data_IF_751067951863
#
_entry.id   IF_751067951863
#
_cell.length_a   1.000
_cell.length_b   1.000
_cell.length_c   1.000
_cell.angle_alpha   90.00
_cell.angle_beta   90.00
_cell.angle_gamma   90.00
#
_symmetry.space_group_name_H-M   'P 1'
#
loop_
_entity.id
_entity.type
_entity.pdbx_description
1 polymer ?
#
# COMPACT_ATOMS: atom_id res chain seq x y z
N UNK A 1 -7.64 -10.99 -26.57
CA UNK A 1 -7.05 -11.53 -25.22
C UNK A 1 -7.50 -11.50 -24.50
N UNK A 2 -7.70 -13.03 -23.89
CA UNK A 2 -8.75 -13.63 -22.82
C UNK A 2 -7.91 -14.90 -22.09
N UNK A 3 -7.28 -14.32 -20.95
CA UNK A 3 -6.56 -15.29 -20.08
C UNK A 3 -5.84 -14.85 -18.61
N UNK A 4 -6.44 -13.71 -18.70
CA UNK A 4 -5.83 -13.23 -16.76
C UNK A 4 -7.45 -12.99 -16.38
N UNK A 5 -8.90 -12.96 -16.63
CA UNK A 5 -9.43 -12.71 -16.35
C UNK A 5 -10.21 -14.36 -15.64
N UNK A 6 -9.75 -15.14 -16.85
CA UNK A 6 -10.59 -16.36 -16.30
C UNK A 6 -9.86 -17.21 -15.04
N UNK A 7 -8.89 -17.20 -14.97
CA UNK A 7 -8.10 -18.07 -14.28
C UNK A 7 -8.25 -17.77 -12.58
N UNK A 8 -8.79 -16.86 -12.44
CA UNK A 8 -9.43 -16.14 -10.89
C UNK A 8 -10.74 -15.88 -10.81
N UNK A 9 -11.31 -15.54 -12.17
CA UNK A 9 -12.98 -15.68 -11.54
C UNK A 9 -13.45 -17.20 -11.31
N UNK A 10 -12.84 -17.86 -11.33
CA UNK A 10 -13.29 -19.45 -11.91
C UNK A 10 -13.25 -19.87 -10.00
N UNK A 11 -12.31 -18.81 -9.16
CA UNK A 11 -12.57 -19.24 -8.15
C UNK A 11 -13.26 -19.64 -6.28
N UNK A 12 -14.39 -18.80 -6.74
CA UNK A 12 -15.40 -18.91 -5.65
C UNK A 12 -14.79 -17.79 -4.37
N UNK A 13 -15.19 -19.12 -3.40
CA UNK A 13 -14.85 -18.43 -2.19
C UNK A 13 -13.11 -18.10 -1.46
N UNK A 14 -12.69 -18.71 -2.45
CA UNK A 14 -11.22 -18.52 -1.81
C UNK A 14 -10.45 -17.26 -2.37
N UNK A 15 -10.83 -16.85 -2.89
CA UNK A 15 -10.01 -15.37 -3.63
C UNK A 15 -10.62 -14.28 -2.44
N UNK A 16 -12.05 -14.19 -1.86
CA UNK A 16 -11.74 -13.33 -0.62
C UNK A 16 -11.21 -14.09 0.34
N UNK A 17 -10.95 -15.44 0.64
CA UNK A 17 -10.27 -16.08 1.89
C UNK A 17 -8.82 -15.64 1.78
N UNK A 18 -8.25 -15.22 0.63
CA UNK A 18 -6.87 -15.10 0.30
C UNK A 18 -7.00 -13.41 0.69
N UNK A 19 -7.66 -12.93 -0.28
CA UNK A 19 -7.70 -11.15 0.61
C UNK A 19 -7.95 -11.07 2.27
N UNK A 20 -8.44 -12.02 2.93
CA UNK A 20 -8.72 -12.11 4.76
C UNK A 20 -7.28 -12.37 4.86
N UNK A 21 -7.10 -13.42 4.69
CA UNK A 21 -5.46 -13.67 5.40
C UNK A 21 -4.46 -12.99 4.92
N UNK A 22 -4.73 -12.28 3.52
CA UNK A 22 -3.66 -11.11 2.87
C UNK A 22 -3.53 -10.04 4.02
N UNK A 23 -4.96 -9.44 4.23
CA UNK A 23 -5.53 -8.37 5.39
C UNK A 23 -4.71 -8.60 6.78
N UNK A 24 -4.95 -9.71 7.29
CA UNK A 24 -4.43 -10.42 8.93
C UNK A 24 -2.98 -9.98 8.63
N UNK A 25 -2.14 -10.85 7.85
CA UNK A 25 -0.90 -10.45 7.76
C UNK A 25 -0.43 -9.11 7.51
N UNK A 26 -1.27 -8.48 6.98
CA UNK A 26 -0.82 -6.54 6.68
C UNK A 26 -0.80 -6.29 8.14
N UNK A 27 -1.85 -6.51 8.87
CA UNK A 27 -2.40 -5.71 10.07
C UNK A 27 -0.90 -6.14 11.14
N UNK A 28 -1.07 -7.73 11.27
CA UNK A 28 0.30 -7.92 11.81
C UNK A 28 1.23 -7.42 12.16
N UNK A 29 1.91 -7.38 10.48
CA UNK A 29 3.11 -6.77 10.37
C UNK A 29 2.97 -5.28 11.03
N UNK A 30 1.97 -4.48 10.98
CA UNK A 30 2.02 -3.11 11.77
C UNK A 30 2.16 -3.32 13.29
N UNK A 31 1.29 -4.00 13.50
CA UNK A 31 1.46 -4.27 14.98
C UNK A 31 2.72 -4.41 15.94
N UNK A 32 3.51 -5.13 15.20
CA UNK A 32 4.59 -5.66 14.90
C UNK A 32 6.00 -4.86 15.54
N UNK A 33 5.38 -4.22 14.05
CA UNK A 33 5.99 -2.75 14.28
C UNK A 33 6.18 -1.93 15.93
N UNK A 34 4.69 -1.29 15.99
CA UNK A 34 4.53 -0.99 17.11
C UNK A 34 5.05 -1.27 18.04
N UNK A 35 5.10 -2.55 17.94
CA UNK A 35 5.95 -3.00 19.61
C UNK A 35 7.05 -2.72 19.61
N UNK A 36 7.79 -3.16 18.31
CA UNK A 36 9.41 -2.82 18.33
C UNK A 36 9.64 -1.23 18.56
N UNK A 37 8.85 -0.34 18.17
CA UNK A 37 8.81 1.16 18.90
C UNK A 37 8.63 1.48 20.32
N UNK A 38 7.27 0.62 20.59
CA UNK A 38 7.34 0.57 22.20
C UNK A 38 8.54 0.16 22.81
N UNK A 39 9.12 -0.67 22.32
CA UNK A 39 10.14 -1.81 22.95
C UNK A 39 11.22 -0.90 22.90
N UNK A 40 11.89 -0.33 22.22
CA UNK A 40 12.70 0.67 21.55
C UNK A 40 12.74 1.53 22.45
N UNK A 41 11.91 2.46 22.40
CA UNK A 41 11.50 3.61 23.20
C UNK A 41 12.18 3.34 25.06
N UNK A 42 11.78 2.27 25.71
CA UNK A 42 11.57 2.01 26.90
C UNK A 42 13.41 1.33 27.12
N UNK A 43 13.69 0.90 26.38
CA UNK A 43 15.19 -0.29 26.22
C UNK A 43 16.26 1.21 26.22
N UNK A 44 15.98 2.42 25.27
CA UNK A 44 16.95 3.15 25.16
C UNK A 44 16.87 4.66 26.15
N UNK A 45 16.20 4.13 27.17
CA UNK A 45 16.06 5.63 27.87
C UNK A 45 15.26 7.08 27.07
N UNK A 46 14.27 7.29 26.18
CA UNK A 46 14.24 8.11 25.28
C UNK A 46 14.89 7.89 24.10
N UNK A 47 15.64 7.64 23.94
CA UNK A 47 15.96 7.07 22.52
C UNK A 47 15.14 6.41 21.53
N UNK A 48 14.42 6.97 20.25
CA UNK A 48 13.99 5.95 19.07
C UNK A 48 14.36 5.37 18.24
N UNK A 49 14.19 4.62 18.26
CA UNK A 49 14.61 4.23 16.90
C UNK A 49 14.46 4.62 15.53
N UNK A 50 15.19 5.01 14.40
CA UNK A 50 14.97 5.69 13.73
C UNK A 50 14.05 4.89 12.49
N UNK A 51 13.12 5.79 12.65
CA UNK A 51 12.02 5.41 11.26
C UNK A 51 12.77 4.89 9.81
N UNK A 52 13.56 5.36 9.36
CA UNK A 52 14.44 5.07 8.49
C UNK A 52 15.10 3.74 8.01
N UNK A 53 15.28 3.69 9.27
CA UNK A 53 16.08 2.07 9.67
C UNK A 53 14.75 1.13 9.33
N UNK A 54 13.92 0.86 10.19
CA UNK A 54 12.75 0.16 10.34
C UNK A 54 12.50 0.17 8.83
N UNK A 55 11.82 1.45 8.05
CA UNK A 55 11.34 1.36 6.82
C UNK A 55 12.32 0.79 5.79
N UNK A 56 13.56 1.12 6.09
CA UNK A 56 15.13 0.47 5.06
C UNK A 56 14.78 -1.66 5.06
N UNK A 57 14.87 -1.80 6.35
CA UNK A 57 14.76 -3.23 6.45
C UNK A 57 13.54 -3.71 6.40
N UNK A 58 12.53 -3.13 6.46
CA UNK A 58 11.31 -3.70 6.05
C UNK A 58 11.19 -3.83 4.52
N UNK A 59 11.40 -3.05 3.53
CA UNK A 59 11.89 -3.15 2.58
C UNK A 59 12.55 -3.72 1.65
N UNK A 60 13.91 -3.47 1.78
CA UNK A 60 14.72 -4.46 1.91
C UNK A 60 14.64 -5.84 1.69
N UNK A 61 14.05 -6.89 3.05
CA UNK A 61 13.32 -8.13 3.40
C UNK A 61 12.17 -8.14 2.42
N UNK A 62 11.36 -6.85 1.87
CA UNK A 62 9.83 -7.24 1.49
C UNK A 62 10.78 -7.44 -0.77
N UNK A 63 11.60 -6.86 -0.89
CA UNK A 63 12.22 -6.76 -2.10
C UNK A 63 12.72 -8.15 -1.82
N UNK A 64 13.56 -9.12 -1.06
CA UNK A 64 14.20 -10.48 -1.52
C UNK A 64 12.56 -11.30 -1.77
N UNK A 65 11.90 -11.25 -0.70
CA UNK A 65 11.00 -12.03 -0.27
C UNK A 65 10.34 -12.20 -1.74
N UNK A 66 9.76 -10.46 -2.53
CA UNK A 66 9.04 -10.69 -3.59
C UNK A 66 10.17 -11.69 -4.68
N UNK A 67 11.13 -11.02 -4.65
CA UNK A 67 12.04 -11.98 -5.54
C UNK A 67 12.15 -13.56 -5.37
N UNK A 68 12.47 -13.76 -4.40
CA UNK A 68 11.98 -15.26 -4.26
C UNK A 68 10.53 -15.83 -4.73
N UNK A 69 9.49 -15.07 -4.32
CA UNK A 69 8.30 -15.28 -4.60
C UNK A 69 7.92 -15.08 -6.55
N UNK A 70 8.63 -14.31 -6.61
CA UNK A 70 8.22 -14.05 -8.22
C UNK A 70 8.08 -15.31 -9.46
N UNK A 71 8.84 -16.56 -9.09
CA UNK A 71 8.69 -17.37 -9.91
C UNK A 71 7.51 -18.08 -9.90
N UNK A 72 7.16 -17.82 -8.66
CA UNK A 72 5.90 -18.83 -8.25
C UNK A 72 4.48 -18.08 -9.04
N UNK A 73 4.66 -16.54 -8.66
CA UNK A 73 3.19 -15.81 -8.73
C UNK A 73 3.55 -15.72 -10.08
N UNK A 74 4.81 -15.75 -11.25
CA UNK A 74 4.47 -16.02 -12.29
C UNK A 74 3.99 -16.99 -12.86
N UNK A 75 4.26 -18.39 -12.53
CA UNK A 75 3.40 -19.54 -12.97
C UNK A 75 1.85 -19.16 -12.44
N UNK A 76 1.43 -18.70 -11.40
CA UNK A 76 -0.07 -18.48 -11.68
C UNK A 76 -0.53 -17.42 -12.29
N UNK A 77 0.01 -16.49 -12.75
CA UNK A 77 -0.30 -15.66 -13.66
C UNK A 77 -0.12 -15.83 -15.24
N UNK A 78 0.16 -17.05 -15.62
CA UNK A 78 0.33 -18.16 -16.46
C UNK A 78 1.36 -17.76 -17.59
N UNK A 79 2.78 -16.72 -16.69
CA UNK A 79 3.62 -17.02 -17.50
C UNK A 79 4.71 -18.42 -17.04
N UNK A 80 5.29 -19.26 -18.40
CA UNK A 80 6.18 -19.99 -18.45
C UNK A 80 7.89 -19.42 -18.04
N UNK A 81 8.35 -19.68 -16.84
CA UNK A 81 9.34 -19.49 -16.22
C UNK A 81 10.75 -19.37 -16.85
N UNK A 82 10.81 -19.71 -18.66
CA UNK A 82 11.70 -19.56 -19.01
C UNK A 82 11.38 -18.08 -19.62
N UNK A 83 10.51 -17.95 -19.91
CA UNK A 83 10.32 -16.01 -20.76
C UNK A 83 10.69 -15.06 -19.68
N UNK A 84 10.46 -15.46 -17.88
CA UNK A 84 10.68 -14.43 -17.24
C UNK A 84 11.92 -13.41 -17.00
N UNK A 85 13.15 -14.20 -17.31
CA UNK A 85 13.96 -13.04 -17.81
C UNK A 85 13.57 -12.42 -18.67
N UNK A 86 13.32 -12.19 -19.59
CA UNK A 86 12.82 -12.06 -20.93
C UNK A 86 11.48 -11.01 -20.82
N UNK A 87 10.59 -11.13 -19.99
CA UNK A 87 9.78 -10.09 -19.30
C UNK A 87 10.54 -9.34 -18.49
N UNK A 88 11.71 -10.04 -17.40
CA UNK A 88 12.14 -8.56 -16.86
C UNK A 88 12.84 -7.36 -17.76
N UNK A 89 13.93 -8.07 -18.88
CA UNK A 89 14.60 -7.57 -19.60
C UNK A 89 14.02 -6.19 -20.70
N UNK A 90 12.65 -6.77 -21.18
CA UNK A 90 11.73 -6.38 -21.91
C UNK A 90 11.02 -4.81 -21.09
N UNK A 91 10.75 -5.03 -19.63
CA UNK A 91 10.41 -4.05 -18.28
C UNK A 91 11.67 -3.41 -18.36
N UNK A 92 12.44 -3.32 -17.96
CA UNK A 92 13.67 -2.87 -18.01
C UNK A 92 14.13 -2.02 -19.18
N UNK A 93 14.07 -2.46 -20.52
CA UNK A 93 14.27 -1.68 -21.42
C UNK A 93 13.03 -0.50 -22.00
N UNK A 94 11.73 -0.92 -21.72
CA UNK A 94 10.52 0.27 -21.73
C UNK A 94 10.95 1.02 -20.30
N UNK A 95 11.10 0.90 -19.34
CA UNK A 95 11.51 1.56 -17.91
C UNK A 95 12.62 2.79 -18.83
N UNK A 96 13.78 2.10 -18.67
CA UNK A 96 14.70 3.05 -19.48
C UNK A 96 14.51 3.64 -20.43
N UNK A 97 13.74 3.68 -21.12
CA UNK A 97 13.18 4.16 -22.84
C UNK A 97 14.53 3.46 -23.43
N UNK A 98 14.87 2.53 -23.45
CA UNK A 98 15.84 2.19 -24.27
C UNK A 98 15.45 1.18 -25.32
N UNK A 99 15.31 1.54 -26.48
CA UNK A 99 14.43 0.68 -27.84
C UNK A 99 12.99 1.16 -28.09
N UNK A 100 13.40 1.77 -29.75
CA UNK A 100 12.26 3.05 -29.93
C UNK A 100 11.52 1.70 -30.69
N UNK A 101 10.48 0.65 -30.03
CA UNK A 101 9.77 -0.51 -30.51
C UNK A 101 8.32 -0.93 -29.91
N UNK A 102 7.40 -0.30 -28.96
CA UNK A 102 6.42 -0.73 -28.73
C UNK A 102 5.44 0.38 -28.17
N UNK A 103 4.66 0.75 -29.14
CA UNK A 103 3.54 1.90 -28.47
C UNK A 103 3.22 1.07 -27.51
N UNK A 104 3.24 1.77 -26.43
CA UNK A 104 2.83 1.75 -25.05
C UNK A 104 3.88 1.69 -23.89
N UNK A 105 5.08 2.72 -24.49
CA UNK A 105 6.03 3.05 -23.30
C UNK A 105 5.95 4.17 -22.83
N UNK A 106 4.58 5.08 -23.56
CA UNK A 106 4.37 6.59 -23.33
C UNK A 106 4.49 7.18 -21.55
N UNK A 107 5.50 7.56 -21.02
CA UNK A 107 5.38 8.55 -19.84
C UNK A 107 6.81 7.15 -18.77
N UNK A 108 7.23 6.03 -19.68
CA UNK A 108 8.49 5.97 -19.10
C UNK A 108 9.75 6.67 -19.08
N UNK A 109 10.95 7.07 -18.06
CA UNK A 109 10.59 6.43 -16.52
C UNK A 109 9.55 7.35 -15.85
N UNK A 110 9.35 8.69 -16.36
CA UNK A 110 8.88 9.62 -15.11
C UNK A 110 7.59 9.20 -14.25
N UNK A 111 6.40 8.05 -15.08
CA UNK A 111 5.25 8.09 -13.77
C UNK A 111 6.05 7.08 -13.48
N UNK A 112 6.73 6.33 -13.70
CA UNK A 112 6.77 4.97 -12.70
C UNK A 112 7.75 5.79 -11.50
N UNK A 113 8.56 6.36 -11.60
CA UNK A 113 9.46 7.35 -10.82
C UNK A 113 8.74 7.53 -9.63
N UNK A 114 8.25 8.64 -10.41
CA UNK A 114 6.58 9.32 -9.44
C UNK A 114 6.08 8.23 -8.59
N UNK A 115 5.57 7.49 -9.42
CA UNK A 115 5.08 6.63 -8.57
C UNK A 115 5.91 5.78 -7.23
N UNK A 116 7.05 5.61 -7.41
CA UNK A 116 7.43 5.25 -6.72
C UNK A 116 8.31 6.29 -5.56
N UNK A 117 8.37 7.50 -5.82
CA UNK A 117 8.55 8.26 -5.02
C UNK A 117 7.45 9.14 -3.76
N UNK A 118 6.01 9.21 -4.46
CA UNK A 118 4.64 9.26 -4.00
C UNK A 118 4.48 7.91 -3.27
N UNK A 119 4.66 7.07 -3.40
CA UNK A 119 4.54 5.17 -2.39
C UNK A 119 5.37 5.34 -1.55
N UNK A 120 6.84 5.65 -1.85
CA UNK A 120 7.85 5.71 -0.38
C UNK A 120 7.46 7.01 0.77
N UNK A 121 7.05 8.27 0.26
CA UNK A 121 6.40 9.21 1.07
C UNK A 121 5.34 9.35 1.52
N UNK A 122 4.47 8.20 1.19
CA UNK A 122 3.47 7.48 2.11
C UNK A 122 3.93 6.39 3.12
N UNK A 123 4.43 5.38 2.88
CA UNK A 123 4.97 4.78 4.09
C UNK A 123 5.51 5.60 4.86
N UNK A 124 6.34 6.06 4.16
CA UNK A 124 7.38 7.39 5.50
C UNK A 124 6.24 7.84 6.41
N UNK A 125 5.56 8.53 5.83
CA UNK A 125 4.57 9.08 6.44
C UNK A 125 3.26 8.40 7.47
N UNK A 126 2.89 7.14 6.84
CA UNK A 126 2.12 5.93 7.87
C UNK A 126 3.33 5.92 9.04
N UNK A 127 4.58 6.03 8.89
CA UNK A 127 5.43 5.67 9.93
C UNK A 127 5.55 6.33 11.16
N UNK A 128 5.42 7.99 10.33
CA UNK A 128 5.80 8.73 11.19
C UNK A 128 4.23 9.14 11.36
N UNK A 129 3.38 8.86 11.33
CA UNK A 129 1.96 8.78 12.30
C UNK A 129 1.47 7.75 13.64
N UNK A 130 2.62 6.59 12.67
CA UNK A 130 2.52 5.49 13.56
C UNK A 130 3.12 6.05 15.04
N UNK A 131 4.36 6.82 14.52
CA UNK A 131 5.62 7.24 16.30
C UNK A 131 4.62 8.52 16.99
N UNK A 132 4.11 9.11 16.49
CA UNK A 132 2.79 9.87 16.59
C UNK A 132 1.77 9.52 17.69
N UNK A 133 0.94 8.65 16.91
CA UNK A 133 -0.40 8.12 17.32
C UNK A 133 -0.32 6.54 17.77
N UNK A 134 -1.29 6.02 16.74
CA UNK A 134 -1.77 4.30 17.59
C UNK A 134 -1.63 3.87 15.91
N UNK A 135 -0.96 2.49 16.09
CA UNK A 135 -1.67 1.38 14.86
C UNK A 135 -2.83 1.72 14.33
N UNK A 136 -4.17 2.02 14.87
CA UNK A 136 -5.35 2.12 14.45
C UNK A 136 -5.72 3.12 13.85
N UNK A 137 -4.98 4.62 14.08
CA UNK A 137 -5.02 5.89 13.33
C UNK A 137 -4.17 5.52 11.92
N UNK A 138 -3.39 4.64 11.86
CA UNK A 138 -2.25 4.65 10.76
C UNK A 138 -3.26 3.56 9.45
N UNK A 139 -3.80 2.74 10.54
CA UNK A 139 -5.27 1.75 9.55
C UNK A 139 -5.68 2.92 8.94
N UNK A 140 -6.44 3.34 10.10
CA UNK A 140 -7.59 4.35 8.92
C UNK A 140 -7.42 5.25 7.77
N UNK A 141 -5.75 5.96 8.41
CA UNK A 141 -5.81 7.04 7.54
C UNK A 141 -5.19 6.54 6.04
N UNK A 142 -4.48 4.99 5.92
CA UNK A 142 -4.42 4.23 4.97
C UNK A 142 -5.62 4.01 4.33
N UNK A 143 -6.42 3.64 5.20
CA UNK A 143 -7.70 2.97 4.51
C UNK A 143 -8.15 4.45 3.69
N UNK A 144 -8.32 5.38 4.32
CA UNK A 144 -8.62 7.37 3.67
C UNK A 144 -8.07 7.10 2.21
N UNK A 145 -6.88 6.70 2.17
CA UNK A 145 -6.13 6.84 0.99
C UNK A 145 -6.93 6.33 -0.43
N UNK A 146 -7.83 5.10 -0.24
CA UNK A 146 -8.67 4.45 -0.86
C UNK A 146 -9.57 5.41 -1.72
N UNK A 147 -10.49 6.13 -0.86
CA UNK A 147 -11.70 6.38 -1.48
C UNK A 147 -11.33 7.72 -1.94
N UNK A 148 -10.40 8.79 -0.99
CA UNK A 148 -9.58 9.64 -1.56
C UNK A 148 -9.16 9.66 -3.27
N UNK A 149 -8.40 8.42 -3.57
CA UNK A 149 -7.95 8.01 -5.19
C UNK A 149 -9.02 7.43 -5.46
N UNK A 150 -10.13 7.44 -5.64
CA UNK A 150 -11.44 7.17 -6.31
C UNK A 150 -12.00 8.44 -6.47
N UNK A 151 -12.29 9.29 -5.44
CA UNK A 151 -12.25 10.52 -5.71
C UNK A 151 -11.57 11.32 -6.39
N UNK A 152 -10.23 11.49 -6.46
CA UNK A 152 -9.25 11.72 -7.28
C UNK A 152 -9.73 11.24 -9.36
N UNK A 153 -10.03 10.23 -9.16
CA UNK A 153 -10.76 9.48 -10.16
C UNK A 153 -11.89 10.42 -11.07
N UNK A 154 -12.57 10.85 -10.48
CA UNK A 154 -13.62 11.72 -10.97
C UNK A 154 -13.21 12.66 -11.02
N UNK A 155 -12.63 13.19 -10.93
CA UNK A 155 -11.89 15.18 -11.33
C UNK A 155 -11.56 14.56 -12.83
N UNK A 156 -11.86 15.90 -14.01
CA UNK A 156 -11.44 15.37 -15.25
C UNK A 156 -9.42 15.60 -14.91
N UNK A 157 -8.82 14.75 -15.08
CA UNK A 157 -7.47 14.86 -15.36
C UNK A 157 -6.99 14.57 -16.45
N UNK A 158 -5.70 15.28 -16.49
CA UNK A 158 -5.48 15.24 -17.74
C UNK A 158 -5.01 13.89 -18.40
N UNK A 159 -5.41 13.04 -19.42
CA UNK A 159 -5.12 11.66 -19.50
C UNK A 159 -6.07 10.45 -19.04
N UNK A 160 -6.68 11.04 -18.40
CA UNK A 160 -7.85 9.88 -18.32
C UNK A 160 -8.95 10.19 -18.87
N UNK A 161 -9.84 9.58 -19.70
CA UNK A 161 -11.42 9.59 -19.99
C UNK A 161 -12.27 10.32 -19.05
N UNK A 162 -13.07 10.89 -19.70
CA UNK A 162 -14.76 10.74 -19.05
C UNK A 162 -14.51 10.71 -17.54
N UNK A 163 -14.99 11.39 -16.67
CA UNK A 163 -15.42 11.31 -15.21
C UNK A 163 -16.59 10.21 -15.31
N UNK A 164 -16.07 9.49 -14.58
CA UNK A 164 -16.84 8.29 -13.68
C UNK A 164 -17.78 8.90 -12.79
N UNK A 165 -19.20 8.60 -13.25
CA UNK A 165 -20.16 8.64 -11.94
C UNK A 165 -20.12 8.08 -10.51
N UNK A 166 -19.59 8.67 -9.24
CA UNK A 166 -19.86 7.81 -8.39
C UNK A 166 -21.01 6.95 -8.01
N UNK A 167 -21.22 5.57 -7.38
CA UNK A 167 -22.22 5.09 -6.83
C UNK A 167 -22.18 5.44 -5.58
N UNK A 168 -23.70 6.11 -5.23
CA UNK A 168 -24.37 6.36 -4.14
C UNK A 168 -23.94 5.92 -2.48
N UNK A 169 -23.67 4.12 -2.95
CA UNK A 169 -23.04 3.53 -1.93
C UNK A 169 -21.61 3.92 -1.68
N UNK A 170 -21.10 4.18 -2.69
CA UNK A 170 -19.66 4.37 -2.14
C UNK A 170 -18.97 5.81 -1.60
N UNK A 171 -20.36 6.88 -2.08
CA UNK A 171 -20.34 8.37 -1.09
C UNK A 171 -20.80 7.77 0.35
N UNK A 172 -21.70 6.71 0.67
CA UNK A 172 -21.94 6.69 1.73
C UNK A 172 -20.93 5.83 2.88
N UNK A 173 -20.12 4.80 2.05
CA UNK A 173 -19.12 4.38 2.55
C UNK A 173 -17.70 5.52 3.09
N UNK A 174 -17.67 6.20 1.94
CA UNK A 174 -16.68 7.10 2.61
C UNK A 174 -17.22 7.97 3.59
N UNK A 175 -18.15 8.58 3.50
CA UNK A 175 -18.94 9.15 4.89
C UNK A 175 -18.83 8.88 6.07
N UNK A 176 -18.92 7.19 6.30
CA UNK A 176 -18.72 6.52 7.30
C UNK A 176 -17.55 6.47 7.80
N UNK A 177 -16.31 6.27 6.77
CA UNK A 177 -14.86 5.94 7.04
C UNK A 177 -14.24 7.44 7.67
N UNK A 178 -14.93 8.66 7.11
CA UNK A 178 -15.04 9.92 7.56
C UNK A 178 -14.95 9.96 9.22
N UNK A 179 -16.20 9.53 9.50
CA UNK A 179 -16.94 9.73 10.73
C UNK A 179 -15.96 8.68 11.61
N UNK A 180 -15.74 7.82 11.03
CA UNK A 180 -15.05 6.78 11.86
C UNK A 180 -13.52 7.71 12.22
N UNK A 181 -13.13 8.22 11.27
CA UNK A 181 -11.38 8.94 11.54
C UNK A 181 -11.98 10.18 12.17
N UNK A 182 -12.76 10.59 12.33
CA UNK A 182 -13.09 12.24 13.13
C UNK A 182 -13.30 11.78 14.67
N UNK A 183 -14.31 10.90 14.73
CA UNK A 183 -14.66 10.13 16.52
C UNK A 183 -13.22 9.73 16.78
N UNK A 184 -12.57 9.10 16.01
CA UNK A 184 -11.01 8.32 16.64
C UNK A 184 -10.18 9.67 17.08
N UNK A 185 -10.34 10.93 16.08
CA UNK A 185 -9.40 12.04 16.58
C UNK A 185 -9.79 13.15 17.34
N UNK A 186 -10.88 13.02 17.56
CA UNK A 186 -12.37 14.01 18.35
C UNK A 186 -11.46 13.26 20.40
N UNK A 187 -10.97 13.90 20.91
CA UNK A 187 -10.33 13.99 22.31
C UNK A 187 -11.74 13.33 23.09
N UNK A 188 -11.57 11.46 23.27
CA UNK A 188 -12.12 11.64 24.37
C UNK A 188 -12.17 11.64 25.34
N UNK A 189 -13.34 12.49 26.20
CA UNK A 189 -13.70 13.09 27.69
C UNK A 189 -13.52 11.41 28.64
N UNK A 190 -12.66 10.72 28.82
CA UNK A 190 -12.42 10.08 29.56
C UNK A 190 -11.25 9.60 30.44
N UNK A 191 -10.15 11.07 30.76
CA UNK A 191 -9.67 10.76 31.95
C UNK A 191 -8.94 12.22 32.16
N UNK A 192 -9.73 13.17 32.55
CA UNK A 192 -9.10 13.88 33.52
C UNK A 192 -8.43 13.14 34.54
N UNK A 193 -7.50 13.34 35.12
CA UNK A 193 -6.79 13.30 36.63
C UNK A 193 -5.88 11.96 36.74
N UNK A 194 -4.51 11.41 36.32
CA UNK A 194 -4.08 11.64 37.85
C UNK A 194 -2.39 11.38 37.10
N UNK A 195 -1.79 12.16 38.01
CA UNK A 195 -0.12 12.36 38.24
C UNK A 195 1.01 12.41 36.63
N UNK A 196 1.52 13.16 36.55
CA UNK A 196 2.36 14.80 37.37
C UNK A 196 3.07 13.91 38.34
N UNK A 197 3.76 12.84 38.04
CA UNK A 197 5.24 13.03 39.19
C UNK A 197 5.89 12.42 38.29
#
# INVERSE_FOLDING_TARGET
GTGAGASLQSTGILWPLLMIISFFLQAADTVLKEIIFIDAAKNLKGGSVDLFVVNSYGSAYQAIFMCLLLPFLSKLWGIPFHLLPTYIRDGAACFLNMGSLSAGCEGAPLLPLLFVLVNMGFNISLLHLLKISSAVASCLASTFSVPLSIYAFTLPLPYIGVASTLPPGFVAGAAVLIAGLLMHGLPQPENCGESQE
#
